data_IF_925770236300
#
_entry.id   IF_925770236300
#
_cell.length_a   1.000
_cell.length_b   1.000
_cell.length_c   1.000
_cell.angle_alpha   90.00
_cell.angle_beta   90.00
_cell.angle_gamma   90.00
#
_symmetry.space_group_name_H-M   'P 1'
#
loop_
_entity.id
_entity.type
_entity.pdbx_description
1 polymer ?
#
# COMPACT_ATOMS: atom_id res chain seq x y z
N UNK A 1 35.49 -5.51 47.62
CA UNK A 1 35.72 -5.19 46.17
C UNK A 1 34.66 -6.55 45.94
N UNK A 2 33.69 -6.11 45.41
CA UNK A 2 32.41 -7.07 44.79
C UNK A 2 32.42 -6.57 43.40
N UNK A 3 32.75 -7.21 42.43
CA UNK A 3 32.71 -7.68 40.99
C UNK A 3 31.11 -7.32 40.90
N UNK A 4 30.90 -6.53 39.91
CA UNK A 4 29.65 -6.01 39.16
C UNK A 4 29.29 -7.41 38.19
N UNK A 5 27.83 -8.05 38.36
CA UNK A 5 27.32 -9.20 37.97
C UNK A 5 27.60 -8.66 36.60
N UNK A 6 27.88 -9.74 35.61
CA UNK A 6 27.56 -9.83 34.61
C UNK A 6 26.20 -9.79 34.02
N UNK A 7 25.79 -8.92 33.34
CA UNK A 7 24.44 -9.17 32.50
C UNK A 7 23.99 -10.37 31.60
N UNK A 8 23.54 -11.29 32.37
CA UNK A 8 23.26 -12.34 31.80
C UNK A 8 22.44 -11.57 30.41
N UNK A 9 23.02 -11.61 28.98
CA UNK A 9 21.86 -12.01 28.23
C UNK A 9 21.00 -12.81 27.83
N UNK A 10 19.64 -12.66 27.78
CA UNK A 10 18.62 -13.38 27.82
C UNK A 10 19.02 -14.88 26.97
N UNK A 11 18.96 -15.56 27.07
CA UNK A 11 19.76 -16.71 26.51
C UNK A 11 18.39 -16.53 24.96
N UNK A 12 18.81 -17.45 24.01
CA UNK A 12 17.44 -17.15 23.04
C UNK A 12 16.50 -18.22 23.27
N UNK A 13 15.07 -18.02 23.26
CA UNK A 13 14.01 -19.10 23.59
C UNK A 13 14.46 -19.77 22.82
N UNK A 14 14.36 -21.04 23.60
CA UNK A 14 14.30 -22.77 22.58
C UNK A 14 13.31 -22.51 21.25
N UNK A 15 13.71 -22.72 20.53
CA UNK A 15 12.23 -22.76 19.38
C UNK A 15 11.40 -23.56 19.63
N UNK A 16 10.07 -23.31 19.19
CA UNK A 16 8.90 -23.94 19.71
C UNK A 16 8.39 -25.25 18.84
N UNK A 17 8.18 -26.87 19.35
CA UNK A 17 8.64 -27.68 18.73
C UNK A 17 7.30 -27.58 17.65
N UNK A 18 6.48 -26.96 17.23
CA UNK A 18 5.62 -27.02 16.27
C UNK A 18 5.66 -25.83 15.31
N UNK A 19 6.47 -24.83 15.38
CA UNK A 19 6.84 -23.46 15.10
C UNK A 19 6.03 -23.86 13.40
N UNK A 20 6.92 -24.78 12.80
CA UNK A 20 6.54 -24.88 11.23
C UNK A 20 4.82 -25.03 11.26
N UNK A 21 4.21 -25.51 11.70
CA UNK A 21 2.61 -25.39 11.89
C UNK A 21 1.50 -24.25 11.77
N UNK A 22 2.16 -23.75 13.00
CA UNK A 22 2.04 -22.56 14.13
C UNK A 22 2.29 -21.58 12.66
N UNK A 23 3.86 -21.11 11.88
CA UNK A 23 3.81 -20.72 10.76
C UNK A 23 2.85 -20.70 9.82
N UNK A 24 2.67 -22.34 9.53
CA UNK A 24 1.76 -22.77 7.84
C UNK A 24 0.13 -22.53 8.38
N UNK A 25 0.01 -22.58 9.45
CA UNK A 25 -1.69 -22.28 9.67
C UNK A 25 -1.75 -20.51 9.93
N UNK A 26 -0.77 -19.66 10.12
CA UNK A 26 -0.42 -18.25 10.40
C UNK A 26 -0.72 -17.83 8.78
N UNK A 27 0.83 -18.02 8.02
CA UNK A 27 0.24 -17.64 6.58
C UNK A 27 -0.77 -18.31 5.80
N UNK A 28 -1.56 -19.50 5.94
CA UNK A 28 -2.79 -19.84 5.63
C UNK A 28 -3.88 -19.02 5.92
N UNK A 29 -4.16 -18.68 6.88
CA UNK A 29 -4.95 -17.79 7.42
C UNK A 29 -4.72 -16.00 6.25
N UNK A 30 -3.60 -15.83 7.04
CA UNK A 30 -3.40 -14.38 6.20
C UNK A 30 -3.75 -14.10 4.76
N UNK A 31 -3.23 -15.52 3.93
CA UNK A 31 -3.51 -15.74 2.56
C UNK A 31 -5.15 -15.52 2.39
N UNK A 32 -5.98 -16.54 3.37
CA UNK A 32 -7.43 -16.33 2.85
C UNK A 32 -8.05 -15.21 3.21
N UNK A 33 -7.86 -14.51 4.19
CA UNK A 33 -8.02 -13.22 5.19
C UNK A 33 -8.02 -11.93 3.74
N UNK A 34 -6.67 -12.55 3.48
CA UNK A 34 -6.35 -10.89 2.65
C UNK A 34 -7.25 -11.44 1.18
N UNK A 35 -7.14 -12.46 0.70
CA UNK A 35 -7.81 -12.73 -0.23
C UNK A 35 -9.23 -11.87 -0.44
N UNK A 36 -10.12 -12.11 0.86
CA UNK A 36 -11.22 -12.34 0.82
C UNK A 36 -11.62 -10.05 0.36
N UNK A 37 -10.41 -9.68 1.46
CA UNK A 37 -10.66 -8.65 2.04
C UNK A 37 -10.11 -7.25 0.67
N UNK A 38 -8.77 -7.82 -0.20
CA UNK A 38 -8.91 -7.92 -1.70
C UNK A 38 -10.00 -7.52 -2.39
N UNK A 39 -10.65 -8.67 -2.53
CA UNK A 39 -11.96 -8.66 -3.03
C UNK A 39 -12.79 -7.63 -3.41
N UNK A 40 -13.77 -7.31 -1.65
CA UNK A 40 -14.15 -6.22 -1.55
C UNK A 40 -13.55 -5.67 -1.75
N UNK A 41 -12.41 -4.70 -1.77
CA UNK A 41 -11.72 -3.56 -2.15
C UNK A 41 -12.15 -3.23 -2.92
N UNK A 42 -11.79 -4.24 -4.49
CA UNK A 42 -11.87 -4.07 -5.79
C UNK A 42 -13.26 -4.01 -6.45
N UNK A 43 -14.42 -4.70 -5.87
CA UNK A 43 -15.15 -5.21 -5.81
C UNK A 43 -16.15 -3.45 -5.65
N UNK A 44 -15.72 -2.90 -4.45
CA UNK A 44 -16.50 -1.62 -3.88
C UNK A 44 -16.28 -0.57 -5.09
N UNK A 45 -14.71 -0.25 -4.80
CA UNK A 45 -13.85 0.90 -5.78
C UNK A 45 -14.97 0.50 -7.50
N UNK A 46 -14.68 -0.63 -7.97
CA UNK A 46 -15.33 -0.38 -8.97
C UNK A 46 -16.99 -0.34 -9.38
N UNK A 47 -17.84 -1.22 -8.11
CA UNK A 47 -18.95 -0.67 -8.19
C UNK A 47 -19.13 0.69 -8.57
N UNK A 48 -18.77 1.96 -7.40
CA UNK A 48 -18.66 3.32 -6.84
C UNK A 48 -18.27 3.95 -8.29
N UNK A 49 -17.64 3.33 -8.98
CA UNK A 49 -16.81 4.25 -10.69
C UNK A 49 -18.34 3.54 -11.43
N UNK A 50 -18.55 2.49 -11.50
CA UNK A 50 -19.53 1.79 -12.68
C UNK A 50 -20.78 3.02 -12.00
N UNK A 51 -21.40 2.39 -10.82
CA UNK A 51 -23.02 3.14 -10.65
C UNK A 51 -23.09 4.58 -10.31
N UNK A 52 -21.89 5.85 -9.76
CA UNK A 52 -21.86 6.67 -9.51
C UNK A 52 -21.24 7.73 -10.54
N UNK A 53 -20.11 7.22 -11.16
CA UNK A 53 -19.40 7.95 -12.34
C UNK A 53 -18.56 9.12 -11.63
N UNK A 54 -18.23 8.80 -10.41
CA UNK A 54 -18.35 10.58 -9.64
C UNK A 54 -16.74 10.33 -8.95
N UNK A 55 -15.96 11.78 -9.37
CA UNK A 55 -14.95 11.65 -9.04
C UNK A 55 -14.96 12.15 -7.36
N UNK A 56 -16.15 12.66 -6.90
CA UNK A 56 -16.22 12.58 -5.83
C UNK A 56 -16.43 11.67 -4.95
N UNK A 57 -17.00 10.55 -5.57
CA UNK A 57 -17.50 9.34 -4.61
C UNK A 57 -15.96 8.72 -5.22
N UNK A 58 -15.35 8.83 -5.70
CA UNK A 58 -13.84 8.26 -5.89
C UNK A 58 -12.87 8.41 -4.91
N UNK A 59 -13.17 9.60 -4.28
CA UNK A 59 -12.32 10.74 -3.46
C UNK A 59 -12.91 10.04 -2.56
N UNK A 60 -13.90 9.84 -1.66
CA UNK A 60 -14.18 9.64 -0.70
C UNK A 60 -14.19 7.97 -0.67
N UNK A 61 -14.16 7.17 -1.73
CA UNK A 61 -13.67 5.70 -1.19
C UNK A 61 -12.20 5.71 -1.26
N UNK A 62 -11.38 6.39 -1.53
CA UNK A 62 -9.94 6.92 -1.34
C UNK A 62 -10.09 7.66 0.13
N UNK A 63 -10.65 8.43 0.95
CA UNK A 63 -10.99 8.99 1.70
C UNK A 63 -11.05 8.07 3.11
N UNK A 64 -12.09 7.65 2.69
CA UNK A 64 -12.47 6.59 4.11
C UNK A 64 -11.73 4.89 3.62
N UNK A 65 -11.27 4.52 2.22
CA UNK A 65 -10.31 3.32 2.50
C UNK A 65 -9.31 3.21 3.14
N UNK A 66 -8.73 4.61 3.00
CA UNK A 66 -7.31 4.89 3.42
C UNK A 66 -6.53 5.82 4.42
N UNK A 67 -7.38 6.83 4.78
CA UNK A 67 -7.10 7.71 6.08
C UNK A 67 -7.20 7.03 7.08
N UNK A 68 -8.69 6.48 7.40
CA UNK A 68 -8.17 5.73 8.67
C UNK A 68 -7.33 5.16 9.06
N UNK A 69 -6.98 3.71 7.98
CA UNK A 69 -5.47 3.02 8.15
C UNK A 69 -4.42 3.83 8.74
N UNK A 70 -3.86 5.24 7.57
CA UNK A 70 -3.00 5.66 8.06
C UNK A 70 -3.14 6.22 9.56
N UNK A 71 -3.88 6.99 9.64
CA UNK A 71 -3.83 7.44 11.53
C UNK A 71 -4.41 6.57 12.58
N UNK A 72 -4.93 5.42 12.45
CA UNK A 72 -5.47 4.06 13.37
C UNK A 72 -3.18 3.71 13.11
N UNK A 73 -2.77 3.23 12.29
CA UNK A 73 -1.59 2.45 12.52
C UNK A 73 -0.58 3.19 13.16
N UNK A 74 -0.76 4.56 13.29
CA UNK A 74 0.52 5.37 14.21
C UNK A 74 0.11 4.82 15.60
N UNK A 75 -0.49 4.47 16.16
CA UNK A 75 -1.35 3.66 17.44
C UNK A 75 -1.29 2.40 17.60
N UNK A 76 -1.33 1.81 16.31
CA UNK A 76 -1.28 0.40 15.88
C UNK A 76 -0.24 -0.23 16.59
N UNK A 77 0.96 0.66 16.06
CA UNK A 77 2.45 -0.46 16.92
C UNK A 77 2.21 -0.35 18.27
N UNK A 78 2.12 0.63 19.27
CA UNK A 78 1.65 0.85 20.54
C UNK A 78 1.23 -0.07 21.07
N UNK A 79 -0.05 -0.60 20.69
CA UNK A 79 -1.52 -1.66 20.44
C UNK A 79 -1.00 -3.04 20.83
N UNK A 80 0.11 -3.05 19.17
CA UNK A 80 0.64 -4.50 19.43
C UNK A 80 1.66 -5.03 20.75
N UNK A 81 2.24 -3.65 20.68
CA UNK A 81 3.15 -3.93 22.44
C UNK A 81 2.58 -4.01 23.44
N UNK A 82 1.45 -3.55 23.61
CA UNK A 82 0.57 -3.57 24.95
C UNK A 82 0.00 -4.75 25.03
N UNK A 83 -0.68 -4.82 24.19
CA UNK A 83 -1.72 -6.01 23.92
C UNK A 83 -1.24 -7.42 23.25
N UNK A 84 -2.21 -8.38 23.42
CA UNK A 84 -1.56 -9.96 22.79
C UNK A 84 -2.09 -9.77 21.46
N UNK A 85 -0.94 -9.69 20.55
CA UNK A 85 -1.08 -9.43 19.38
C UNK A 85 -1.91 -10.55 18.36
N UNK A 86 -2.47 -11.71 18.74
CA UNK A 86 -3.02 -12.51 18.71
C UNK A 86 -5.25 -11.98 18.24
N UNK A 87 -4.77 -12.14 19.56
CA UNK A 87 -6.79 -10.57 19.94
C UNK A 87 -6.13 -9.56 19.31
N UNK A 88 -5.63 -8.89 18.84
CA UNK A 88 -5.90 -7.87 17.69
C UNK A 88 -6.32 -7.81 16.27
N UNK A 89 -5.44 -8.99 15.82
CA UNK A 89 -5.88 -9.46 14.52
C UNK A 89 -6.96 -10.29 14.41
N UNK A 90 -7.53 -11.03 15.46
CA UNK A 90 -8.55 -11.81 15.38
C UNK A 90 -9.14 -10.26 15.59
N UNK A 91 -9.31 -9.32 16.41
CA UNK A 91 -10.71 -8.70 16.18
C UNK A 91 -10.62 -7.37 15.57
N UNK A 92 -9.59 -7.34 14.85
CA UNK A 92 -9.49 -6.63 13.71
C UNK A 92 -10.23 -7.05 12.47
N UNK A 93 -9.88 -8.30 12.42
CA UNK A 93 -10.73 -9.54 11.57
C UNK A 93 -12.22 -9.67 11.58
N UNK A 94 -12.62 -9.36 12.95
CA UNK A 94 -14.10 -9.53 13.26
C UNK A 94 -14.83 -8.58 12.94
N UNK A 95 -14.59 -7.46 13.41
CA UNK A 95 -14.61 -5.93 13.09
C UNK A 95 -15.02 -6.14 11.63
N UNK A 96 -13.83 -5.97 10.69
CA UNK A 96 -14.22 -6.00 9.43
C UNK A 96 -14.59 -6.95 8.93
N UNK A 97 -14.96 -8.48 9.29
CA UNK A 97 -16.04 -9.08 9.02
C UNK A 97 -17.34 -8.61 8.77
N UNK A 98 -17.72 -8.17 10.19
CA UNK A 98 -18.53 -7.82 11.24
C UNK A 98 -19.30 -6.59 10.23
N UNK A 99 -18.84 -5.60 9.94
CA UNK A 99 -19.13 -4.57 8.80
C UNK A 99 -19.52 -4.73 7.60
N UNK A 100 -18.87 -5.64 6.73
CA UNK A 100 -18.89 -6.16 5.82
C UNK A 100 -20.07 -7.42 5.47
N UNK A 101 -20.77 -7.90 6.59
CA UNK A 101 -21.50 -8.38 6.81
C UNK A 101 -23.11 -7.62 7.02
N UNK A 102 -22.97 -6.89 7.67
CA UNK A 102 -23.87 -5.83 7.78
C UNK A 102 -24.39 -4.78 6.78
N UNK A 103 -23.27 -4.83 5.86
CA UNK A 103 -23.34 -3.77 4.75
C UNK A 103 -24.60 -4.91 3.48
N UNK A 104 -23.67 -6.48 3.62
CA UNK A 104 -24.29 -7.13 2.30
C UNK A 104 -25.71 -7.83 3.05
N UNK A 105 -25.91 -7.88 4.14
CA UNK A 105 -27.68 -8.07 4.72
C UNK A 105 -28.43 -6.52 4.17
N UNK A 106 -28.07 -5.61 4.88
CA UNK A 106 -28.75 -4.61 4.54
C UNK A 106 -28.76 -4.22 3.10
N UNK A 107 -27.98 -4.47 2.24
CA UNK A 107 -28.50 -4.40 0.76
C UNK A 107 -29.02 -5.49 0.27
N UNK A 108 -28.77 -7.00 0.54
CA UNK A 108 -30.49 -7.80 0.81
C UNK A 108 -31.61 -7.14 1.22
N UNK A 109 -31.56 -6.10 2.34
CA UNK A 109 -32.93 -5.76 2.43
C UNK A 109 -33.36 -4.60 1.37
N UNK A 110 -32.61 -4.46 0.60
CA UNK A 110 -32.79 -3.12 -0.59
C UNK A 110 -32.58 -1.96 -0.53
N UNK A 111 -31.46 -1.78 0.40
CA UNK A 111 -30.52 -0.37 1.57
C UNK A 111 -29.41 -0.64 0.31
N UNK A 112 -29.26 0.40 -0.32
CA UNK A 112 -27.94 0.23 -1.20
C UNK A 112 -27.29 1.97 -1.36
N UNK A 113 -27.53 2.58 0.27
CA UNK A 113 -27.00 4.16 0.30
C UNK A 113 -25.82 4.24 0.13
N UNK A 114 -24.76 5.08 -0.86
CA UNK A 114 -23.16 5.08 -0.46
C UNK A 114 -22.84 5.29 0.72
N UNK A 115 -23.08 5.93 1.63
CA UNK A 115 -22.76 6.52 2.73
C UNK A 115 -22.43 5.34 3.67
N UNK A 116 -23.13 4.18 3.36
CA UNK A 116 -23.55 2.76 4.38
C UNK A 116 -21.99 2.23 3.82
N UNK A 117 -21.51 2.26 2.25
CA UNK A 117 -20.59 1.86 2.04
C UNK A 117 -19.09 2.62 2.69
N UNK A 118 -19.20 3.90 2.13
CA UNK A 118 -17.82 4.66 3.34
C UNK A 118 -17.93 4.44 4.80
N UNK A 119 -18.83 4.10 5.26
CA UNK A 119 -18.82 3.44 6.88
C UNK A 119 -18.13 2.54 7.44
N UNK A 120 -18.90 1.64 6.09
CA UNK A 120 -17.78 0.07 6.36
C UNK A 120 -16.39 -0.08 5.68
N UNK A 121 -16.61 1.39 4.88
CA UNK A 121 -14.67 1.20 4.18
C UNK A 121 -14.21 1.40 5.57
N UNK A 122 -14.39 3.02 6.33
CA UNK A 122 -13.43 3.56 7.48
C UNK A 122 -13.30 1.98 8.35
N UNK A 123 -14.33 1.69 8.63
CA UNK A 123 -14.15 0.56 10.05
C UNK A 123 -13.18 -0.49 9.32
N UNK A 124 -13.52 -0.67 7.76
CA UNK A 124 -12.48 -1.79 7.26
C UNK A 124 -10.55 -1.20 7.51
N UNK A 125 -11.01 -0.01 6.85
CA UNK A 125 -9.64 0.41 6.60
C UNK A 125 -8.83 0.77 8.24
N UNK A 126 -9.39 1.55 9.34
CA UNK A 126 -9.19 1.15 10.84
C UNK A 126 -8.92 -0.11 11.41
N UNK A 127 -9.49 -1.06 10.68
CA UNK A 127 -9.20 -2.62 11.14
C UNK A 127 -7.70 -2.85 10.88
N UNK A 128 -7.37 -2.62 9.20
CA UNK A 128 -6.17 -2.91 9.11
C UNK A 128 -5.22 -2.19 9.46
N UNK A 129 -5.40 -0.74 9.98
CA UNK A 129 -4.59 0.03 10.46
C UNK A 129 -3.81 -0.79 11.83
N UNK A 130 -4.88 -1.51 12.49
CA UNK A 130 -4.44 -2.09 13.76
C UNK A 130 -3.94 -3.75 13.88
N UNK A 131 -4.41 -4.25 12.28
CA UNK A 131 -4.03 -5.23 11.60
C UNK A 131 -2.58 -5.81 11.03
N UNK A 132 -2.04 -4.39 10.51
CA UNK A 132 -0.72 -4.66 10.19
C UNK A 132 0.75 -4.82 11.15
N UNK A 133 0.73 -3.83 11.93
CA UNK A 133 1.48 -3.73 13.05
C UNK A 133 1.03 -5.29 13.68
N UNK A 134 0.22 -5.28 13.79
CA UNK A 134 -0.01 -6.69 15.29
C UNK A 134 0.91 -7.81 14.04
N UNK A 135 0.33 -8.16 13.21
CA UNK A 135 0.92 -9.28 12.34
C UNK A 135 2.40 -9.22 12.17
N UNK A 136 3.13 -8.08 11.84
CA UNK A 136 3.99 -7.88 12.06
C UNK A 136 5.07 -8.12 13.30
N UNK A 137 4.34 -7.65 13.83
CA UNK A 137 4.83 -8.05 15.31
C UNK A 137 4.83 -9.49 16.14
N UNK A 138 4.02 -10.58 15.43
CA UNK A 138 3.46 -11.43 15.75
C UNK A 138 4.37 -12.27 15.19
N UNK A 139 4.96 -12.38 14.03
CA UNK A 139 5.85 -13.14 12.74
C UNK A 139 7.39 -13.32 14.07
N UNK A 140 7.50 -12.66 14.26
CA UNK A 140 8.97 -13.13 15.53
C UNK A 140 8.28 -13.81 16.14
N UNK A 141 7.14 -13.99 17.37
CA UNK A 141 7.11 -14.40 18.27
C UNK A 141 6.25 -15.88 17.64
N UNK A 142 6.37 -16.39 16.60
CA UNK A 142 5.87 -17.36 16.38
C UNK A 142 7.15 -18.12 15.55
N UNK A 143 8.14 -17.86 14.81
CA UNK A 143 8.84 -17.95 13.85
C UNK A 143 11.00 -18.13 14.56
N UNK A 144 11.16 -18.90 14.47
CA UNK A 144 12.71 -19.04 15.04
C UNK A 144 13.52 -17.73 14.31
N UNK A 145 14.31 -17.41 14.98
CA UNK A 145 15.61 -15.89 13.97
C UNK A 145 15.83 -16.80 13.14
N UNK A 146 16.25 -17.52 13.04
CA UNK A 146 17.07 -17.70 11.79
C UNK A 146 16.34 -18.19 10.08
N UNK A 147 14.67 -18.00 10.75
CA UNK A 147 13.82 -18.66 9.55
C UNK A 147 13.26 -17.05 9.21
N UNK A 148 13.30 -16.14 10.11
CA UNK A 148 12.11 -14.89 9.86
C UNK A 148 12.69 -14.19 8.49
N UNK A 149 14.20 -14.44 7.98
CA UNK A 149 14.11 -13.78 6.12
C UNK A 149 12.63 -14.66 5.27
N UNK A 150 13.26 -16.25 5.77
CA UNK A 150 11.76 -16.65 4.84
C UNK A 150 10.78 -16.89 4.90
N UNK A 151 9.96 -16.43 5.86
CA UNK A 151 8.65 -16.63 6.47
C UNK A 151 7.93 -15.39 6.02
N UNK A 152 9.11 -14.03 6.32
CA UNK A 152 8.86 -12.43 5.41
C UNK A 152 9.00 -13.17 3.85
N UNK A 153 9.85 -13.52 3.37
CA UNK A 153 9.74 -13.63 1.86
C UNK A 153 8.28 -14.47 1.39
N UNK A 154 7.54 -15.42 2.16
CA UNK A 154 6.77 -15.98 1.69
C UNK A 154 5.67 -14.90 2.45
N UNK A 155 5.69 -13.92 3.08
CA UNK A 155 4.56 -13.18 3.45
C UNK A 155 4.08 -11.99 2.01
N UNK A 156 5.67 -11.60 1.52
CA UNK A 156 5.46 -10.47 0.47
C UNK A 156 5.41 -11.45 -0.76
N UNK A 157 5.58 -12.95 -1.38
CA UNK A 157 5.39 -13.50 -2.20
C UNK A 157 3.80 -13.84 -2.09
N UNK A 158 3.09 -14.26 -0.94
CA UNK A 158 1.68 -13.87 -0.77
C UNK A 158 0.89 -12.74 -1.20
N UNK A 159 1.21 -11.75 -0.53
CA UNK A 159 0.67 -9.99 -1.36
C UNK A 159 1.05 -10.22 -2.36
N UNK A 160 1.97 -10.42 -3.03
CA UNK A 160 2.68 -10.43 -4.27
C UNK A 160 1.71 -10.81 -5.77
N UNK A 161 1.09 -12.45 -4.94
CA UNK A 161 -0.03 -13.27 -5.63
C UNK A 161 -0.94 -12.45 -5.46
N UNK A 162 -1.52 -12.25 -4.79
CA UNK A 162 -2.59 -11.36 -4.22
C UNK A 162 -3.48 -10.15 -5.05
N UNK A 163 -1.78 -9.41 -5.38
CA UNK A 163 -2.47 -7.96 -5.93
C UNK A 163 -2.40 -8.78 -7.51
N UNK A 164 -2.49 -9.74 -7.84
CA UNK A 164 -2.75 -10.42 -9.19
C UNK A 164 -3.69 -11.25 -9.39
N UNK A 165 -4.23 -11.95 -8.38
CA UNK A 165 -5.03 -13.17 -8.37
C UNK A 165 -6.44 -12.26 -7.86
N UNK A 166 -6.50 -11.44 -7.06
CA UNK A 166 -8.14 -10.91 -6.11
C UNK A 166 -8.50 -9.76 -7.36
N UNK A 167 -7.49 -9.17 -8.31
CA UNK A 167 -8.53 -8.53 -9.12
C UNK A 167 -9.65 -9.14 -10.32
N UNK A 168 -8.41 -10.26 -10.31
CA UNK A 168 -9.00 -11.11 -11.56
C UNK A 168 -10.36 -12.17 -11.33
N UNK A 169 -10.01 -12.73 -9.86
CA UNK A 169 -11.31 -13.25 -9.04
C UNK A 169 -12.54 -12.59 -9.12
N UNK A 170 -12.21 -10.91 -7.88
CA UNK A 170 -13.29 -10.00 -8.23
C UNK A 170 -13.81 -9.75 -9.19
N UNK A 171 -13.08 -9.48 -10.69
CA UNK A 171 -13.31 -9.32 -12.01
C UNK A 171 -14.80 -10.90 -12.16
N UNK A 172 -14.17 -12.01 -12.09
CA UNK A 172 -14.96 -13.10 -12.78
C UNK A 172 -16.19 -13.34 -11.80
N UNK A 173 -16.33 -12.83 -10.74
CA UNK A 173 -17.14 -13.27 -9.54
C UNK A 173 -18.52 -11.75 -9.54
N UNK A 174 -17.91 -10.91 -9.82
CA UNK A 174 -18.39 -9.52 -10.02
C UNK A 174 -19.55 -9.36 -11.21
N UNK A 175 -19.00 -10.08 -12.38
CA UNK A 175 -19.48 -10.16 -13.73
C UNK A 175 -20.13 -11.37 -13.79
N UNK A 176 -19.98 -12.38 -13.20
CA UNK A 176 -21.10 -13.36 -13.24
C UNK A 176 -22.51 -12.70 -11.95
N UNK A 177 -22.24 -12.06 -11.57
CA UNK A 177 -23.07 -12.01 -10.74
C UNK A 177 -23.97 -10.60 -11.23
N UNK A 178 -23.46 -9.84 -11.59
CA UNK A 178 -23.85 -8.90 -12.65
C UNK A 178 -24.83 -9.07 -13.83
N UNK A 179 -24.54 -10.45 -14.08
CA UNK A 179 -25.20 -11.23 -15.47
C UNK A 179 -26.62 -12.04 -14.86
N UNK A 180 -26.38 -12.50 -13.39
CA UNK A 180 -27.98 -12.96 -12.93
C UNK A 180 -28.71 -12.03 -12.48
N UNK A 181 -28.26 -11.10 -12.01
CA UNK A 181 -29.54 -9.89 -11.25
C UNK A 181 -29.56 -8.93 -12.45
N UNK A 182 -30.81 -8.41 -11.79
CA UNK A 182 -31.41 -6.88 -12.86
C UNK A 182 -31.10 -5.97 -11.94
N UNK A 183 -30.84 -5.70 -10.52
CA UNK A 183 -30.63 -4.97 -9.94
C UNK A 183 -28.98 -4.85 -9.42
N UNK A 184 -28.10 -3.98 -10.21
CA UNK A 184 -26.47 -3.68 -10.08
C UNK A 184 -26.33 -3.18 -8.71
N UNK A 185 -26.45 -2.96 -7.58
CA UNK A 185 -26.10 -3.14 -5.94
C UNK A 185 -26.11 -4.12 -5.74
N UNK A 186 -26.73 -5.33 -6.08
CA UNK A 186 -26.90 -6.69 -5.82
C UNK A 186 -25.57 -7.55 -6.71
N UNK A 187 -25.01 -7.51 -7.50
CA UNK A 187 -23.52 -8.02 -7.88
C UNK A 187 -22.23 -7.60 -7.05
N UNK A 188 -22.50 -7.06 -6.29
CA UNK A 188 -21.65 -7.13 -5.05
C UNK A 188 -21.79 -7.98 -4.01
N UNK A 189 -22.63 -8.24 -3.84
CA UNK A 189 -23.11 -8.85 -2.50
C UNK A 189 -22.52 -10.44 -2.03
N UNK A 190 -22.27 -11.27 -2.92
CA UNK A 190 -21.35 -12.57 -3.22
C UNK A 190 -20.44 -12.27 -2.75
N UNK A 191 -19.67 -11.08 -3.31
CA UNK A 191 -18.24 -10.69 -2.55
C UNK A 191 -17.94 -10.52 -1.40
N UNK A 192 -19.24 -9.47 -1.07
CA UNK A 192 -19.11 -9.28 0.79
C UNK A 192 -19.10 -10.67 1.36
N UNK A 193 -20.01 -11.39 1.03
CA UNK A 193 -20.27 -13.25 1.65
C UNK A 193 -18.69 -13.85 2.03
N UNK A 194 -18.38 -14.15 0.72
CA UNK A 194 -17.14 -14.45 0.70
C UNK A 194 -15.78 -13.98 1.47
N UNK A 195 -15.52 -12.79 1.52
CA UNK A 195 -14.81 -11.79 2.62
C UNK A 195 -15.41 -12.48 4.18
N UNK A 196 -16.32 -12.20 4.54
CA UNK A 196 -16.95 -12.99 5.51
C UNK A 196 -16.82 -14.25 6.09
N UNK A 197 -16.42 -15.29 5.15
CA UNK A 197 -16.50 -16.69 5.29
C UNK A 197 -14.91 -16.73 5.41
N UNK A 198 -14.20 -16.21 4.72
CA UNK A 198 -12.57 -16.20 4.39
C UNK A 198 -11.89 -15.14 5.58
N UNK A 199 -12.59 -14.55 5.94
CA UNK A 199 -12.45 -13.52 7.45
C UNK A 199 -12.45 -15.32 8.35
N UNK A 200 -13.69 -15.66 8.80
CA UNK A 200 -14.09 -16.85 9.69
C UNK A 200 -12.94 -17.79 9.92
N UNK A 201 -12.45 -18.17 8.18
CA UNK A 201 -11.56 -18.95 8.64
C UNK A 201 -10.23 -18.81 9.10
N UNK A 202 -9.58 -17.33 8.34
CA UNK A 202 -8.68 -16.66 9.29
C UNK A 202 -8.54 -16.56 10.43
N UNK A 203 -9.65 -16.33 11.25
CA UNK A 203 -9.63 -16.14 12.80
C UNK A 203 -9.70 -17.67 13.46
N UNK A 204 -10.63 -18.74 13.29
CA UNK A 204 -10.44 -20.31 13.34
C UNK A 204 -8.79 -20.96 13.14
N UNK A 205 -8.05 -20.25 11.86
CA UNK A 205 -7.06 -20.97 11.70
C UNK A 205 -6.04 -20.29 12.96
N UNK A 206 -6.17 -18.62 13.03
CA UNK A 206 -5.08 -18.22 14.28
C UNK A 206 -5.59 -18.27 15.56
N UNK A 207 -6.83 -19.35 15.80
CA UNK A 207 -7.21 -19.31 17.01
C UNK A 207 -6.78 -20.92 17.46
N UNK A 208 -6.22 -21.80 16.60
CA UNK A 208 -5.05 -22.37 16.43
C UNK A 208 -3.83 -22.37 17.57
N UNK A 209 -3.40 -21.46 17.03
CA UNK A 209 -2.05 -20.93 17.55
C UNK A 209 -1.83 -20.02 18.79
N UNK A 210 -1.34 -21.52 19.80
CA UNK A 210 -0.63 -20.78 20.85
C UNK A 210 0.21 -19.49 21.14
N UNK A 211 -0.42 -18.44 21.43
CA UNK A 211 0.55 -17.24 21.49
C UNK A 211 0.64 -17.21 22.64
N UNK A 212 1.69 -16.80 23.69
CA UNK A 212 2.27 -16.17 24.82
C UNK A 212 1.97 -14.84 24.93
N UNK A 213 1.05 -14.74 26.24
CA UNK A 213 1.17 -13.15 26.88
C UNK A 213 2.22 -12.43 26.58
N UNK A 214 1.78 -11.03 26.24
CA UNK A 214 3.06 -10.13 26.20
C UNK A 214 3.83 -9.82 27.56
N UNK A 215 4.96 -10.17 28.02
CA UNK A 215 5.41 -10.10 28.82
C UNK A 215 6.26 -8.47 29.20
N UNK A 216 5.67 -7.60 29.64
CA UNK A 216 5.81 -6.38 29.79
C UNK A 216 7.38 -6.16 29.99
N UNK A 217 8.08 -5.34 29.47
CA UNK A 217 9.40 -4.95 29.68
C UNK A 217 8.95 -3.63 29.29
N UNK A 218 8.87 -2.68 30.80
CA UNK A 218 9.62 -1.33 30.46
C UNK A 218 8.11 -0.47 30.40
N UNK A 219 7.79 0.66 30.76
CA UNK A 219 6.76 1.52 31.03
C UNK A 219 7.12 2.86 30.19
N UNK A 220 8.57 2.53 29.26
CA UNK A 220 8.77 3.90 29.24
C UNK A 220 8.57 4.50 27.66
N UNK A 221 7.85 3.64 26.77
CA UNK A 221 8.37 3.77 25.26
C UNK A 221 6.84 4.72 24.68
N UNK A 222 6.21 4.59 25.70
CA UNK A 222 4.83 5.73 25.26
C UNK A 222 5.27 7.63 25.19
N UNK A 223 6.30 7.72 25.95
CA UNK A 223 6.90 9.30 26.03
C UNK A 223 7.90 9.95 24.39
N UNK A 224 8.31 8.92 23.78
CA UNK A 224 8.88 9.15 22.87
C UNK A 224 8.49 9.39 21.64
N UNK A 225 7.19 8.62 20.98
CA UNK A 225 7.16 8.65 19.80
C UNK A 225 6.71 9.96 19.05
N UNK A 226 6.33 10.79 19.98
CA UNK A 226 5.86 12.39 19.21
C UNK A 226 7.32 13.09 19.27
N UNK A 227 8.05 12.93 20.50
CA UNK A 227 9.82 13.40 20.25
C UNK A 227 10.51 12.53 19.41
N UNK A 228 10.46 11.35 18.90
CA UNK A 228 10.80 10.70 17.29
C UNK A 228 10.52 11.34 16.35
N UNK A 229 9.12 11.40 16.11
CA UNK A 229 8.25 12.11 14.96
C UNK A 229 8.71 13.50 14.94
N UNK A 230 9.28 14.22 15.80
CA UNK A 230 9.12 15.81 15.80
C UNK A 230 10.92 15.63 15.27
N UNK A 231 11.90 14.98 16.33
CA UNK A 231 13.12 14.58 15.74
C UNK A 231 13.55 14.23 14.54
N UNK A 232 12.92 13.33 14.01
CA UNK A 232 12.89 12.72 12.52
C UNK A 232 12.38 14.12 11.64
N UNK A 233 11.60 14.72 11.63
CA UNK A 233 10.90 16.36 10.89
C UNK A 233 12.53 17.14 10.92
N UNK A 234 12.92 17.14 12.54
CA UNK A 234 13.89 17.97 12.22
C UNK A 234 15.93 17.56 11.57
N UNK A 235 15.55 16.50 11.34
CA UNK A 235 16.50 15.64 10.55
C UNK A 235 16.52 16.09 9.24
N UNK A 236 15.22 15.32 8.37
CA UNK A 236 14.65 15.77 7.17
C UNK A 236 14.91 17.33 6.85
N UNK A 237 14.82 18.27 7.73
CA UNK A 237 14.58 20.15 7.49
C UNK A 237 16.16 20.08 7.04
N UNK A 238 16.69 19.29 8.44
CA UNK A 238 18.31 19.61 8.35
C UNK A 238 19.32 19.21 6.93
N UNK A 239 18.84 18.04 6.63
CA UNK A 239 19.53 17.12 5.53
C UNK A 239 19.07 17.60 4.31
N UNK A 240 19.68 18.27 3.55
CA UNK A 240 19.42 18.97 1.92
C UNK A 240 19.08 17.30 0.96
N UNK A 241 19.98 16.66 0.95
CA UNK A 241 19.51 15.18 0.54
C UNK A 241 18.27 14.64 0.52
N UNK A 242 18.00 14.45 2.09
CA UNK A 242 17.25 13.38 2.48
C UNK A 242 15.83 14.33 2.36
N UNK A 243 15.79 15.96 2.35
CA UNK A 243 14.69 17.03 2.41
C UNK A 243 14.45 17.06 0.71
N UNK A 244 15.16 16.96 -0.42
CA UNK A 244 14.79 16.79 -1.32
C UNK A 244 14.54 15.93 -1.83
N UNK A 245 14.82 14.68 -2.00
CA UNK A 245 14.36 13.19 -2.30
C UNK A 245 12.80 12.85 -1.42
N UNK A 246 12.38 12.94 -0.19
CA UNK A 246 11.40 13.02 0.45
C UNK A 246 10.47 14.24 -0.34
N UNK A 247 10.95 15.23 -0.39
CA UNK A 247 9.98 16.44 -1.39
C UNK A 247 9.65 15.64 -2.63
N UNK A 248 10.50 15.78 -3.32
CA UNK A 248 10.57 14.97 -4.85
C UNK A 248 9.89 13.67 -4.56
N UNK A 249 9.70 12.75 -3.97
CA UNK A 249 9.05 11.73 -3.45
C UNK A 249 7.66 11.64 -3.27
N UNK A 250 7.03 12.49 -2.73
CA UNK A 250 6.44 12.99 -1.74
C UNK A 250 4.98 13.82 -3.64
N UNK A 251 5.53 14.29 -3.69
CA UNK A 251 4.96 15.18 -5.17
C UNK A 251 5.03 14.19 -6.35
N UNK A 252 6.00 13.40 -6.38
CA UNK A 252 5.59 12.49 -7.83
C UNK A 252 4.65 11.82 -7.53
N UNK A 253 4.34 11.19 -5.97
CA UNK A 253 3.71 10.26 -5.68
C UNK A 253 2.07 10.83 -5.25
N UNK A 254 1.99 11.70 -5.06
CA UNK A 254 0.56 12.89 -5.37
C UNK A 254 -0.08 12.78 -6.93
N UNK A 255 1.16 13.34 -7.26
CA UNK A 255 0.81 13.49 -9.49
C UNK A 255 0.45 12.04 -9.42
N UNK A 256 0.99 10.76 -9.43
CA UNK A 256 0.71 8.98 -9.77
C UNK A 256 -0.73 8.87 -8.99
N UNK A 257 -1.22 10.04 -8.34
CA UNK A 257 -2.73 9.31 -7.66
C UNK A 257 -3.66 9.18 -8.90
N UNK A 258 -3.71 10.21 -9.37
CA UNK A 258 -4.79 10.75 -10.91
C UNK A 258 -4.36 9.64 -11.77
N UNK A 259 -3.14 9.01 -12.19
CA UNK A 259 -3.58 7.60 -13.21
C UNK A 259 -3.43 6.68 -12.25
N UNK A 260 -3.24 6.19 -11.20
CA UNK A 260 -3.80 5.29 -10.32
C UNK A 260 -4.96 4.84 -10.23
N UNK A 261 -5.51 5.88 -9.42
CA UNK A 261 -7.03 6.32 -9.28
C UNK A 261 -8.59 6.74 -9.96
N UNK A 262 -7.92 7.48 -10.87
CA UNK A 262 -9.06 7.70 -11.55
C UNK A 262 -9.45 6.88 -13.06
N UNK A 263 -8.43 5.97 -13.45
CA UNK A 263 -8.59 4.74 -14.79
C UNK A 263 -10.15 4.37 -14.58
N UNK A 264 -10.38 4.16 -13.50
CA UNK A 264 -11.88 3.22 -13.43
C UNK A 264 -13.06 4.53 -13.62
N UNK A 265 -12.64 5.26 -13.24
CA UNK A 265 -13.73 6.62 -14.06
C UNK A 265 -13.39 6.59 -15.79
N UNK A 266 -12.16 6.66 -16.20
CA UNK A 266 -11.92 6.95 -17.45
C UNK A 266 -12.32 5.81 -17.99
N UNK A 267 -12.07 4.38 -17.70
CA UNK A 267 -12.87 3.35 -18.49
C UNK A 267 -14.09 3.39 -18.66
N UNK A 268 -15.04 3.44 -17.51
CA UNK A 268 -16.35 4.01 -17.68
C UNK A 268 -16.79 4.82 -18.12
N UNK A 269 -16.62 6.06 -18.22
CA UNK A 269 -16.85 6.84 -19.21
C UNK A 269 -16.68 7.01 -20.50
N UNK A 270 -15.26 6.71 -20.75
CA UNK A 270 -15.00 7.15 -21.90
C UNK A 270 -14.81 5.74 -23.23
N UNK A 271 -15.08 4.64 -22.61
CA UNK A 271 -15.00 3.17 -22.57
C UNK A 271 -15.97 2.43 -22.72
N UNK A 272 -17.31 2.98 -22.50
CA UNK A 272 -18.49 2.05 -21.86
C UNK A 272 -18.82 0.91 -22.63
N UNK A 273 -18.73 -0.30 -21.89
CA UNK A 273 -18.96 -1.46 -22.45
C UNK A 273 -20.21 -2.31 -21.68
N UNK A 274 -21.40 -1.68 -20.93
CA UNK A 274 -22.32 -2.10 -20.65
C UNK A 274 -21.68 -2.51 -18.74
N UNK A 275 -22.59 -3.20 -17.68
CA UNK A 275 -22.06 -3.33 -16.46
C UNK A 275 -21.15 -4.20 -16.61
N UNK A 276 -21.26 -5.69 -17.27
CA UNK A 276 -20.39 -6.57 -17.30
C UNK A 276 -18.78 -6.16 -17.66
N UNK A 277 -19.01 -5.65 -18.89
CA UNK A 277 -17.91 -5.49 -19.72
C UNK A 277 -16.67 -4.53 -19.35
N UNK A 278 -17.72 -3.43 -18.35
CA UNK A 278 -16.81 -2.39 -17.43
C UNK A 278 -16.33 -3.17 -16.96
N UNK A 279 -16.65 -4.25 -16.02
CA UNK A 279 -16.27 -4.90 -14.71
C UNK A 279 -14.84 -5.90 -15.19
N UNK A 280 -15.37 -6.59 -16.74
CA UNK A 280 -14.29 -6.82 -17.11
C UNK A 280 -12.94 -6.07 -17.48
N UNK A 281 -13.28 -4.78 -18.03
CA UNK A 281 -12.55 -3.76 -18.18
C UNK A 281 -11.36 -3.20 -17.37
N UNK A 282 -12.20 -3.29 -15.97
CA UNK A 282 -12.02 -3.26 -14.45
C UNK A 282 -10.55 -4.30 -14.14
N UNK A 283 -11.12 -5.24 -14.45
CA UNK A 283 -10.44 -6.31 -13.60
C UNK A 283 -9.05 -6.59 -14.69
N UNK A 284 -9.47 -6.96 -15.94
CA UNK A 284 -7.87 -6.39 -17.41
C UNK A 284 -6.95 -5.30 -17.10
N UNK A 285 -7.11 -4.00 -16.60
CA UNK A 285 -6.72 -3.10 -16.61
C UNK A 285 -5.76 -3.33 -14.90
N UNK A 286 -6.01 -3.68 -14.19
CA UNK A 286 -5.59 -4.30 -12.37
C UNK A 286 -4.73 -5.20 -12.72
N UNK A 287 -5.07 -6.39 -13.62
CA UNK A 287 -3.95 -7.34 -13.71
C UNK A 287 -2.98 -6.83 -15.01
N UNK A 288 -3.39 -6.08 -16.12
CA UNK A 288 -1.98 -5.54 -16.60
C UNK A 288 -1.23 -4.88 -15.62
N UNK A 289 -1.62 -3.87 -14.89
CA UNK A 289 -0.77 -3.37 -13.73
C UNK A 289 -0.01 -4.18 -13.01
N UNK A 290 -0.41 -5.24 -12.19
CA UNK A 290 -0.06 -5.64 -11.47
C UNK A 290 1.12 -6.59 -12.47
N UNK A 291 0.46 -7.04 -12.87
CA UNK A 291 1.55 -8.05 -13.99
C UNK A 291 2.38 -7.19 -14.81
N UNK A 292 3.00 -6.02 -14.61
CA UNK A 292 3.74 -5.33 -14.76
C UNK A 292 4.12 -5.28 -13.96
N UNK A 293 3.78 -4.58 -12.51
CA UNK A 293 5.14 -4.66 -11.36
C UNK A 293 5.71 -5.97 -11.20
N UNK A 294 5.45 -6.83 -11.17
CA UNK A 294 6.34 -7.93 -11.06
C UNK A 294 7.00 -8.63 -12.36
N UNK A 295 6.61 -8.23 -13.85
CA UNK A 295 7.85 -7.71 -14.59
C UNK A 295 9.05 -6.75 -14.08
N UNK A 296 8.33 -5.96 -13.56
CA UNK A 296 9.17 -4.65 -13.01
C UNK A 296 10.28 -5.10 -11.81
N UNK A 297 9.55 -5.64 -10.99
CA UNK A 297 10.56 -6.07 -9.75
C UNK A 297 11.79 -7.00 -9.85
N UNK A 298 11.20 -7.57 -10.95
CA UNK A 298 12.42 -8.68 -11.47
C UNK A 298 13.52 -7.80 -12.50
N UNK A 299 13.32 -7.07 -13.36
CA UNK A 299 14.11 -6.11 -14.16
C UNK A 299 14.72 -5.64 -13.52
N UNK A 300 14.39 -4.72 -12.60
CA UNK A 300 15.10 -3.57 -11.09
C UNK A 300 16.16 -4.47 -10.95
N UNK A 301 15.22 -5.73 -10.00
CA UNK A 301 16.48 -6.65 -9.39
C UNK A 301 17.53 -7.32 -10.21
N UNK A 302 17.45 -7.49 -11.44
CA UNK A 302 18.56 -7.88 -12.41
C UNK A 302 19.71 -6.86 -12.90
N UNK A 303 18.72 -5.68 -13.52
CA UNK A 303 19.20 -4.81 -14.13
C UNK A 303 19.86 -3.53 -13.63
N UNK A 304 19.46 -3.01 -12.49
CA UNK A 304 19.28 -1.68 -11.79
C UNK A 304 20.44 -1.50 -10.82
N UNK A 305 20.98 -2.73 -10.69
CA UNK A 305 22.39 -2.80 -9.73
C UNK A 305 23.39 -2.03 -9.78
N UNK A 306 23.36 -2.09 -11.33
CA UNK A 306 24.23 -0.97 -12.11
C UNK A 306 24.41 0.30 -12.56
N UNK A 307 23.36 0.36 -12.22
CA UNK A 307 22.64 1.96 -12.74
C UNK A 307 22.32 2.77 -11.56
N UNK A 308 22.90 4.50 -11.90
CA UNK A 308 23.19 5.29 -11.11
C UNK A 308 21.60 5.50 -10.42
N UNK A 309 21.17 5.30 -9.67
CA UNK A 309 20.33 5.69 -8.81
C UNK A 309 19.35 7.13 -8.92
N UNK A 310 19.71 8.05 -8.80
CA UNK A 310 19.81 9.60 -9.61
C UNK A 310 19.04 9.54 -10.89
N UNK A 311 19.56 8.69 -11.77
CA UNK A 311 19.40 8.69 -13.35
C UNK A 311 18.24 7.93 -13.47
N UNK A 312 18.26 6.74 -12.97
CA UNK A 312 17.08 5.45 -12.10
C UNK A 312 15.37 6.56 -12.33
N UNK A 313 15.71 7.36 -11.15
CA UNK A 313 14.79 8.22 -10.30
C UNK A 313 13.99 9.19 -11.22
N UNK A 314 14.89 9.71 -11.78
CA UNK A 314 14.96 10.81 -12.62
C UNK A 314 13.99 10.21 -14.22
N UNK A 315 14.34 9.69 -14.52
CA UNK A 315 13.99 8.43 -16.19
C UNK A 315 12.62 7.74 -15.93
N UNK A 316 12.56 7.19 -14.43
CA UNK A 316 11.44 6.23 -13.89
C UNK A 316 10.24 7.23 -13.98
N UNK A 317 10.63 8.61 -13.18
CA UNK A 317 9.67 9.79 -13.08
C UNK A 317 9.44 10.62 -14.31
N UNK A 318 9.83 10.62 -15.22
CA UNK A 318 10.07 11.37 -16.73
C UNK A 318 9.37 9.68 -17.28
N UNK A 319 9.72 8.85 -17.64
CA UNK A 319 8.63 7.66 -18.20
C UNK A 319 7.20 7.57 -18.05
N UNK A 320 7.29 8.12 -16.50
CA UNK A 320 5.73 7.76 -15.44
C UNK A 320 5.06 9.25 -16.05
N UNK A 321 5.45 10.04 -16.17
CA UNK A 321 4.62 11.50 -17.28
C UNK A 321 4.58 11.07 -18.65
N UNK A 322 4.92 10.42 -19.33
CA UNK A 322 5.28 9.68 -20.53
C UNK A 322 3.88 9.38 -20.58
N UNK A 323 3.52 8.46 -19.79
CA UNK A 323 2.71 7.30 -19.98
C UNK A 323 1.82 7.76 -19.39
N UNK A 324 1.04 8.80 -18.19
CA UNK A 324 0.17 9.36 -17.98
C UNK A 324 -0.43 10.23 -19.20
N UNK A 325 0.45 10.71 -19.80
CA UNK A 325 0.26 11.60 -21.31
C UNK A 325 -0.48 10.81 -22.25
N UNK A 326 -0.26 9.57 -22.38
CA UNK A 326 -0.37 7.99 -23.15
C UNK A 326 -1.11 7.89 -22.86
N UNK A 327 -2.00 7.95 -21.88
CA UNK A 327 -3.60 7.42 -21.06
C UNK A 327 -4.73 8.32 -21.11
N UNK A 328 -3.88 9.67 -20.95
CA UNK A 328 -5.07 10.59 -21.08
C UNK A 328 -5.66 10.76 -22.86
N UNK A 329 -4.42 10.48 -23.50
CA UNK A 329 -4.24 10.00 -25.38
C UNK A 329 -4.91 9.03 -26.18
N UNK A 330 -5.40 7.86 -25.04
CA UNK A 330 -5.46 6.62 -25.49
C UNK A 330 -6.52 6.84 -26.51
N UNK A 331 -6.19 5.95 -27.10
CA UNK A 331 -8.06 5.96 -28.58
C UNK A 331 -8.26 4.39 -28.33
N UNK A 332 -8.53 4.11 -27.28
CA UNK A 332 -9.17 2.88 -27.20
C UNK A 332 -8.51 1.99 -25.90
N UNK A 333 -9.30 0.67 -25.53
CA UNK A 333 -9.40 -0.22 -24.07
C UNK A 333 -7.83 -1.18 -24.57
N UNK A 334 -7.24 -0.94 -25.57
CA UNK A 334 -6.05 -1.91 -25.85
C UNK A 334 -4.95 -1.37 -25.34
N UNK A 335 -5.09 0.23 -25.76
CA UNK A 335 -3.86 1.09 -25.42
C UNK A 335 -3.82 1.53 -23.81
N UNK A 336 -4.92 1.53 -23.22
CA UNK A 336 -5.12 1.62 -21.97
C UNK A 336 -4.52 0.68 -21.54
N UNK A 337 -4.73 -0.85 -21.67
CA UNK A 337 -4.00 -2.25 -21.02
C UNK A 337 -2.57 -1.84 -20.92
N UNK A 338 -2.44 -1.70 -22.61
CA UNK A 338 -0.82 -1.80 -23.07
C UNK A 338 -0.41 -0.75 -21.74
N UNK A 339 -0.71 0.56 -21.79
CA UNK A 339 0.30 2.18 -21.01
C UNK A 339 0.05 1.16 -19.48
N UNK A 340 -1.09 0.94 -19.28
CA UNK A 340 -1.23 0.32 -17.66
C UNK A 340 -0.16 -1.13 -17.31
N UNK A 341 0.39 -1.77 -18.10
CA UNK A 341 1.56 -3.02 -18.12
C UNK A 341 2.51 -2.04 -18.07
N UNK A 342 2.63 -0.99 -18.64
CA UNK A 342 4.15 -0.01 -18.43
C UNK A 342 4.63 0.52 -17.74
N UNK A 343 3.17 1.46 -17.31
CA UNK A 343 3.41 2.04 -15.87
C UNK A 343 3.47 0.99 -14.40
N UNK A 344 3.23 0.01 -15.03
CA UNK A 344 3.58 -1.46 -13.71
C UNK A 344 4.65 -1.18 -13.59
N UNK A 345 5.62 -1.73 -14.83
CA UNK A 345 6.94 -2.05 -14.85
C UNK A 345 7.92 -0.81 -14.87
N UNK A 346 7.29 0.66 -14.64
CA UNK A 346 8.37 1.87 -14.31
C UNK A 346 7.98 1.91 -13.02
N UNK A 347 6.95 1.78 -11.48
CA UNK A 347 7.00 1.92 -10.35
C UNK A 347 7.93 1.05 -9.84
N UNK A 348 8.38 0.05 -9.71
CA UNK A 348 9.34 -0.43 -9.17
C UNK A 348 10.90 0.03 -9.26
N UNK A 349 11.02 0.91 -10.75
CA UNK A 349 12.18 1.78 -10.85
C UNK A 349 12.15 3.10 -10.54
N UNK A 350 11.32 3.64 -9.79
CA UNK A 350 10.92 4.72 -9.10
C UNK A 350 11.30 4.35 -7.66
N UNK A 351 10.58 3.55 -6.91
CA UNK A 351 10.20 3.41 -5.94
C UNK A 351 11.45 2.39 -4.63
N UNK A 352 12.40 1.38 -5.62
CA UNK A 352 13.10 0.61 -5.42
C UNK A 352 14.39 1.21 -5.51
N UNK A 353 15.06 2.36 -6.40
CA UNK A 353 16.25 3.46 -6.26
C UNK A 353 15.96 3.88 -4.85
N UNK A 354 14.88 4.61 -4.79
CA UNK A 354 14.59 5.90 -4.11
C UNK A 354 14.76 4.93 -2.47
N UNK A 355 14.42 4.29 -2.57
CA UNK A 355 14.46 3.64 -0.97
C UNK A 355 15.65 3.41 -0.73
N UNK A 356 16.73 2.57 -1.38
CA UNK A 356 17.86 2.61 -1.36
C UNK A 356 18.54 3.93 -1.46
N UNK A 357 18.38 4.83 -2.24
CA UNK A 357 19.27 6.18 -2.13
C UNK A 357 19.25 6.85 -0.63
N UNK A 358 17.85 6.33 0.05
CA UNK A 358 17.05 6.62 1.42
C UNK A 358 18.32 5.82 2.19
N UNK A 359 18.14 4.55 2.43
CA UNK A 359 19.24 3.72 2.98
C UNK A 359 20.61 3.87 2.85
N UNK A 360 21.01 4.62 2.24
CA UNK A 360 22.81 4.70 1.66
C UNK A 360 22.77 6.51 2.35
N UNK A 361 21.77 7.22 2.15
CA UNK A 361 21.87 8.28 2.89
C UNK A 361 22.04 8.60 3.94
N UNK A 362 21.14 7.55 5.08
CA UNK A 362 20.57 7.85 6.39
C UNK A 362 21.06 6.90 7.30
N UNK A 363 22.13 7.48 8.41
CA UNK A 363 22.73 7.39 9.08
C UNK A 363 21.39 5.89 9.67
N UNK A 364 22.42 4.57 9.88
CA UNK A 364 21.70 3.38 10.84
C UNK A 364 20.40 3.83 11.93
N UNK A 365 21.12 4.63 12.61
CA UNK A 365 20.74 4.91 13.81
C UNK A 365 19.03 5.77 14.08
N UNK A 366 18.85 6.30 12.59
CA UNK A 366 17.95 7.69 12.49
C UNK A 366 17.11 6.65 11.36
N UNK A 367 18.12 5.45 10.35
CA UNK A 367 16.56 5.36 9.68
C UNK A 367 15.57 4.88 9.83
N UNK A 368 15.16 4.42 11.21
CA UNK A 368 13.84 4.50 11.34
C UNK A 368 12.42 5.06 11.28
N UNK A 369 13.84 6.37 11.92
CA UNK A 369 12.54 7.62 11.85
C UNK A 369 11.89 8.06 10.48
N UNK A 370 13.20 8.14 10.07
CA UNK A 370 13.27 8.87 8.43
C UNK A 370 12.80 7.75 7.50
N UNK A 371 12.15 6.56 7.61
CA UNK A 371 11.31 5.40 7.09
C UNK A 371 9.39 5.58 7.76
N UNK A 372 9.86 5.93 8.37
CA UNK A 372 8.34 6.23 9.27
C UNK A 372 7.85 7.88 8.81
N UNK A 373 8.62 8.65 8.40
CA UNK A 373 8.40 9.61 7.70
C UNK A 373 7.77 9.50 6.49
N UNK A 374 8.34 8.17 5.81
CA UNK A 374 8.51 7.94 4.22
C UNK A 374 6.84 7.49 4.27
N UNK A 375 6.68 6.38 5.39
CA UNK A 375 5.15 5.85 5.49
C UNK A 375 3.89 6.86 5.33
N UNK A 376 4.54 8.03 6.31
CA UNK A 376 3.44 9.14 6.70
C UNK A 376 2.94 9.57 5.70
N UNK A 377 4.19 10.19 4.54
CA UNK A 377 3.70 10.93 3.37
C UNK A 377 3.33 9.47 2.28
N UNK A 378 3.61 8.77 2.29
CA UNK A 378 3.31 7.60 1.54
C UNK A 378 1.12 7.38 1.73
N UNK A 379 0.98 7.34 3.32
CA UNK A 379 -0.09 7.45 3.39
C UNK A 379 -1.15 8.46 3.25
N UNK A 380 -0.49 9.63 3.30
CA UNK A 380 -1.07 10.81 2.74
C UNK A 380 -1.57 11.79 1.80
N UNK A 381 -0.84 10.87 1.16
CA UNK A 381 -0.68 11.29 -0.29
C UNK A 381 -1.51 11.12 -1.48
N UNK A 382 -1.93 10.04 -1.39
CA UNK A 382 -3.30 9.59 -1.65
C UNK A 382 -4.50 9.79 -1.68
N UNK A 383 -4.56 9.86 -0.46
CA UNK A 383 -6.13 11.16 -0.04
C UNK A 383 -5.76 11.96 -0.42
N UNK A 384 -4.89 12.98 0.02
CA UNK A 384 -4.21 14.47 -0.70
C UNK A 384 -4.51 14.66 -1.85
N UNK A 385 -3.86 13.51 -2.87
CA UNK A 385 -4.09 13.34 -4.51
C UNK A 385 -5.40 13.23 -4.53
N UNK A 386 -6.26 12.74 -3.79
CA UNK A 386 -8.01 12.16 -4.50
C UNK A 386 -8.87 13.33 -4.23
N UNK A 387 -8.56 13.84 -2.62
CA UNK A 387 -8.91 15.18 -2.45
C UNK A 387 -9.04 17.07 -3.69
N UNK A 388 -8.18 16.55 -4.41
CA UNK A 388 -7.88 16.94 -5.51
C UNK A 388 -8.25 17.01 -7.03
N UNK A 389 -7.91 15.79 -7.36
CA UNK A 389 -8.21 15.11 -8.56
C UNK A 389 -9.57 14.42 -8.73
N UNK A 390 -10.30 13.95 -7.50
CA UNK A 390 -11.58 13.30 -7.21
C UNK A 390 -12.55 14.55 -7.51
N UNK A 391 -12.85 15.60 -7.20
CA UNK A 391 -13.79 16.42 -7.66
C UNK A 391 -13.34 17.15 -8.65
N UNK A 392 -11.98 17.34 -8.87
CA UNK A 392 -11.71 18.30 -10.33
C UNK A 392 -12.36 16.86 -11.96
N UNK A 393 -12.55 15.65 -11.65
CA UNK A 393 -12.47 14.74 -12.27
C UNK A 393 -14.43 14.53 -12.67
N UNK A 394 -15.14 15.69 -11.81
CA UNK A 394 -16.36 16.27 -12.01
C UNK A 394 -16.69 17.17 -12.98
N UNK A 395 -15.52 18.21 -13.53
CA UNK A 395 -15.56 19.37 -14.25
C UNK A 395 -14.81 19.31 -14.78
N UNK A 396 -13.74 18.51 -14.95
CA UNK A 396 -13.08 18.41 -16.14
C UNK A 396 -12.62 17.07 -16.53
N UNK A 397 -12.78 16.80 -17.72
CA UNK A 397 -12.31 15.60 -18.57
C UNK A 397 -11.34 14.76 -18.21
N UNK A 398 -11.25 13.23 -17.32
CA UNK A 398 -10.12 12.59 -16.65
C UNK A 398 -8.96 12.53 -17.68
N UNK A 399 -9.04 12.10 -19.29
CA UNK A 399 -7.99 12.53 -20.01
C UNK A 399 -7.39 14.09 -19.76
N UNK A 400 -7.97 15.22 -19.75
CA UNK A 400 -7.09 16.29 -19.63
C UNK A 400 -6.33 16.48 -18.13
N UNK A 401 -6.84 15.52 -17.26
CA UNK A 401 -6.30 15.73 -16.08
C UNK A 401 -4.71 14.79 -16.06
N UNK A 402 -5.06 13.41 -16.59
CA UNK A 402 -4.02 12.87 -17.07
C UNK A 402 -2.81 13.19 -17.90
N UNK A 403 -3.57 14.30 -18.44
CA UNK A 403 -2.67 14.84 -19.85
C UNK A 403 -1.59 16.27 -18.64
N UNK A 404 -2.65 16.65 -18.18
CA UNK A 404 -1.66 17.69 -17.12
C UNK A 404 -0.92 17.25 -15.77
N UNK A 405 -1.37 16.38 -15.50
CA UNK A 405 -0.47 15.73 -14.21
C UNK A 405 0.86 15.37 -15.28
N UNK A 406 0.47 14.42 -16.53
CA UNK A 406 2.11 14.01 -17.21
C UNK A 406 2.97 15.06 -17.18
N UNK A 407 2.32 16.26 -17.49
CA UNK A 407 3.41 17.45 -17.87
C UNK A 407 3.79 18.13 -16.51
N UNK A 408 2.61 18.06 -15.43
CA UNK A 408 3.12 18.35 -14.55
C UNK A 408 4.64 17.94 -13.57
N UNK A 409 4.61 16.37 -13.98
CA UNK A 409 5.69 15.67 -13.62
C UNK A 409 6.81 15.97 -14.57
N UNK A 410 7.23 16.25 -15.56
CA UNK A 410 7.70 16.92 -16.33
C UNK A 410 8.60 18.26 -15.83
N UNK A 411 7.52 19.23 -15.55
CA UNK A 411 7.92 20.44 -14.80
C UNK A 411 8.73 19.87 -13.30
N UNK A 412 7.93 19.32 -12.94
CA UNK A 412 8.58 19.07 -11.59
C UNK A 412 10.02 18.43 -11.41
N UNK A 413 10.11 17.65 -12.20
CA UNK A 413 11.79 16.59 -12.44
C UNK A 413 12.60 17.57 -13.06
N UNK A 414 12.38 18.63 -13.77
CA UNK A 414 13.06 19.16 -14.27
C UNK A 414 13.19 20.52 -13.33
N UNK A 415 12.85 21.18 -12.75
CA UNK A 415 12.54 21.97 -11.09
C UNK A 415 13.57 21.28 -10.39
N UNK A 416 13.52 19.87 -9.72
CA UNK A 416 13.85 18.68 -8.98
C UNK A 416 15.27 18.39 -9.75
N UNK A 417 15.67 18.98 -10.87
CA UNK A 417 17.44 18.55 -11.49
C UNK A 417 17.86 19.93 -11.51
N UNK A 418 17.27 20.88 -12.25
CA UNK A 418 17.99 22.06 -12.67
C UNK A 418 17.57 23.51 -11.53
N UNK A 419 17.21 23.10 -10.98
CA UNK A 419 17.05 24.62 -9.44
C UNK A 419 18.49 24.28 -8.78
N UNK A 420 18.84 25.24 -8.55
CA UNK A 420 20.17 25.46 -7.70
C UNK A 420 20.09 24.28 -6.59
N UNK A 421 19.09 24.21 -5.38
CA UNK A 421 19.14 23.37 -4.47
C UNK A 421 19.25 21.85 -4.71
N UNK A 422 18.62 21.15 -6.19
CA UNK A 422 18.48 20.12 -6.71
C UNK A 422 19.64 19.80 -7.24
N UNK A 423 20.21 20.53 -8.30
CA UNK A 423 21.94 20.61 -8.18
C UNK A 423 22.39 20.11 -6.98
N UNK A 424 22.66 20.74 -5.79
CA UNK A 424 23.76 20.92 -5.04
C UNK A 424 22.93 18.97 -4.47
N UNK A 425 21.50 19.46 -3.79
CA UNK A 425 21.30 17.65 -3.35
C UNK A 425 21.61 16.07 -4.29
N UNK A 426 21.73 16.65 -5.51
CA UNK A 426 22.10 15.52 -6.71
C UNK A 426 23.62 15.82 -6.50
N UNK A 427 24.37 16.51 -6.60
CA UNK A 427 25.84 16.47 -6.17
C UNK A 427 26.18 15.64 -4.74
N UNK A 428 25.58 16.24 -4.04
CA UNK A 428 26.12 15.28 -2.36
C UNK A 428 25.57 14.00 -2.80
N UNK A 429 24.81 13.59 -3.35
CA UNK A 429 24.00 12.30 -3.64
C UNK A 429 25.19 10.96 -4.18
N UNK A 430 25.49 11.98 -4.97
CA UNK A 430 26.59 10.93 -6.20
C UNK A 430 28.00 11.59 -5.16
N UNK A 431 28.16 11.98 -4.62
CA UNK A 431 29.67 12.10 -3.96
C UNK A 431 29.23 11.15 -2.65
N UNK A 432 28.55 11.11 -2.28
CA UNK A 432 28.29 9.99 -1.07
C UNK A 432 28.26 8.06 -1.57
N UNK A 433 27.32 8.49 -3.08
CA UNK A 433 27.51 6.72 -3.98
C UNK A 433 28.87 6.39 -4.13
N UNK A 434 30.12 7.46 -3.95
CA UNK A 434 31.19 6.68 -4.51
C UNK A 434 31.71 5.59 -3.59
N UNK A 435 32.80 4.60 -3.97
CA UNK A 435 32.86 3.66 -3.07
C UNK A 435 34.26 3.88 -2.52
N UNK A 436 34.37 4.68 -1.08
CA UNK A 436 35.98 5.00 -0.58
C UNK A 436 35.18 6.37 0.91
N UNK A 437 34.34 7.05 -0.12
CA UNK A 437 33.65 8.22 1.12
C UNK A 437 33.40 7.91 2.48
N UNK A 438 33.38 7.29 2.89
CA UNK A 438 32.95 6.62 4.38
C UNK A 438 34.12 6.08 5.04
N UNK A 439 35.47 6.30 4.80
CA UNK A 439 36.84 6.13 5.14
C UNK A 439 37.89 6.71 5.63
N UNK A 440 37.39 8.49 5.98
CA UNK A 440 38.22 9.19 6.03
C UNK A 440 37.50 9.85 7.31
N UNK A 441 37.85 9.63 8.68
CA UNK A 441 37.62 10.59 9.97
C UNK A 441 38.77 11.39 10.10
N UNK A 442 38.48 12.98 9.73
CA UNK A 442 39.15 13.79 10.69
C UNK A 442 39.27 13.81 11.67
#
# INVERSE_FOLDING_TARGET
MTEPGTDAAAAPAAPRPRWKRDVAAFLGGQTISLFGSMLVQYAVFWYLAIQFQSGVMMMLAALFGFLPQAVISLFGGVWADRHNRKFLIMGADAAIALSTLCLAVIMLAGFSEPWLIFVVLAIRSAGAGIQMPAVSALIPQITPTDQLIRVNGFLASIQSAMALLAPAAAGVIYAASAASTEDSPMAIVPILFIDVVTAAAAIALLATIPVSAVVRTGADAATGYFADLVDGVRYVADHEVVRWLLLLFGIIFVLTVAPGNLIPLLLVRSFPSGEQGNVVNLALFEMAFSLGMVAGGVLVATLASKWDRIKLIAASSLTFGLLSIALGLAPGLLVVFAVMLLVGIVVPFFSTPSMTLLQETVEPERQGRVFGFVGIVMAVAMPAGMLVFGPLADVVPVETILVVTGLATFAVVGLALFLPAGRRAVAAAHAMSRPGALAEPE
#
